data_IF_971229658440
#
_entry.id   IF_971229658440
#
_cell.length_a   1.000
_cell.length_b   1.000
_cell.length_c   1.000
_cell.angle_alpha   90.00
_cell.angle_beta   90.00
_cell.angle_gamma   90.00
#
_symmetry.space_group_name_H-M   'P 1'
#
loop_
_entity.id
_entity.type
_entity.pdbx_description
1 polymer ?
#
# COMPACT_ATOMS: atom_id res chain seq x y z
N UNK A 1 16.19 27.67 3.04
CA UNK A 1 17.06 27.20 2.96
C UNK A 1 16.38 25.67 2.39
N UNK A 2 16.85 25.12 1.01
CA UNK A 2 15.96 24.21 0.53
C UNK A 2 17.49 22.89 1.00
N UNK A 3 16.27 21.73 1.81
CA UNK A 3 17.34 20.52 2.07
C UNK A 3 17.68 19.63 0.76
N UNK A 4 18.85 19.89 0.40
CA UNK A 4 18.99 18.93 -0.27
C UNK A 4 17.91 16.98 -0.45
N UNK A 5 17.80 16.85 -1.78
CA UNK A 5 16.75 15.71 -2.13
C UNK A 5 17.43 14.95 -1.86
N UNK A 6 17.44 13.98 -0.50
CA UNK A 6 17.84 12.37 -0.20
C UNK A 6 17.72 11.50 -1.30
N UNK A 7 19.13 11.10 -1.46
CA UNK A 7 19.21 10.40 -2.54
C UNK A 7 18.10 8.73 -2.36
N UNK A 8 17.76 8.18 -3.24
CA UNK A 8 17.29 6.65 -2.79
C UNK A 8 18.37 6.03 -2.24
N UNK A 9 18.05 5.18 -1.30
CA UNK A 9 19.29 4.23 -1.28
C UNK A 9 19.97 3.36 -1.85
N UNK A 10 21.06 2.91 -2.03
CA UNK A 10 21.58 2.32 -3.30
C UNK A 10 21.19 0.73 -3.56
N UNK A 11 20.15 0.25 -2.67
CA UNK A 11 19.75 -0.84 -2.50
C UNK A 11 18.38 -1.21 -3.58
N UNK A 12 17.87 0.27 -3.55
CA UNK A 12 16.44 0.90 -3.81
C UNK A 12 16.62 0.76 -5.30
N UNK A 13 17.65 1.46 -5.42
CA UNK A 13 18.45 1.80 -6.72
C UNK A 13 18.68 0.74 -7.67
N UNK A 14 19.04 -0.64 -7.21
CA UNK A 14 19.00 -1.49 -8.08
C UNK A 14 18.11 -1.97 -8.77
N UNK A 15 16.51 -2.15 -8.16
CA UNK A 15 15.39 -2.43 -8.84
C UNK A 15 14.47 -1.32 -9.40
N UNK A 16 14.22 -0.27 -8.57
CA UNK A 16 13.58 0.68 -8.87
C UNK A 16 14.47 2.14 -9.23
N UNK A 17 13.68 3.15 -10.23
CA UNK A 17 14.64 3.78 -10.48
C UNK A 17 13.47 5.43 -9.64
N UNK A 18 12.08 4.92 -9.42
CA UNK A 18 11.57 6.08 -8.76
C UNK A 18 12.56 6.03 -7.08
N UNK A 19 12.18 7.22 -6.26
CA UNK A 19 12.00 7.07 -4.80
C UNK A 19 11.30 6.19 -4.06
N UNK A 20 11.37 5.76 -3.20
CA UNK A 20 10.95 4.92 -2.12
C UNK A 20 9.82 5.54 -1.18
N UNK A 21 9.06 5.15 -0.77
CA UNK A 21 8.35 5.96 0.64
C UNK A 21 8.86 6.20 1.75
N UNK A 22 8.58 7.76 1.72
CA UNK A 22 9.38 8.27 3.18
C UNK A 22 8.72 7.77 4.25
N UNK A 23 9.46 7.38 5.10
CA UNK A 23 8.73 6.50 6.58
C UNK A 23 7.98 7.63 6.91
N UNK A 24 7.26 7.24 7.73
CA UNK A 24 6.36 8.52 8.53
C UNK A 24 6.99 9.27 9.20
N UNK A 25 6.80 10.90 8.69
CA UNK A 25 8.25 11.75 9.62
C UNK A 25 6.58 12.00 10.89
N UNK A 26 5.95 12.23 10.77
CA UNK A 26 4.60 12.87 11.90
C UNK A 26 4.88 11.63 13.22
N UNK A 27 5.34 11.75 14.37
CA UNK A 27 4.86 11.46 15.76
C UNK A 27 3.35 10.58 16.15
N UNK A 28 2.60 10.48 14.46
CA UNK A 28 1.45 9.68 15.08
C UNK A 28 2.23 8.22 15.73
N UNK A 29 1.59 7.83 16.81
CA UNK A 29 2.01 6.70 17.51
C UNK A 29 2.80 5.87 16.46
N UNK A 30 4.01 5.38 17.15
CA UNK A 30 4.10 4.24 17.05
C UNK A 30 3.37 3.05 17.50
N UNK A 31 3.88 1.99 16.66
CA UNK A 31 2.65 0.84 16.20
C UNK A 31 1.78 0.83 17.66
N UNK A 32 0.91 1.39 18.06
CA UNK A 32 0.66 1.39 19.40
C UNK A 32 -0.82 0.33 19.46
N UNK A 33 -0.49 -1.39 19.28
CA UNK A 33 -1.47 -2.24 19.38
C UNK A 33 -0.83 -3.31 18.13
N UNK A 34 0.11 -3.25 17.92
CA UNK A 34 0.97 -4.01 16.58
C UNK A 34 0.47 -4.73 15.02
N UNK A 35 -0.10 -3.08 14.88
CA UNK A 35 -0.48 -2.98 13.23
C UNK A 35 0.55 -1.68 12.74
N UNK A 36 1.00 -1.66 11.44
CA UNK A 36 1.27 -0.88 10.51
C UNK A 36 1.21 -0.99 8.99
N UNK A 37 0.34 0.17 8.84
CA UNK A 37 0.37 0.38 7.33
C UNK A 37 1.80 0.19 6.69
N UNK A 38 1.62 -0.58 4.93
CA UNK A 38 2.73 -0.01 3.92
C UNK A 38 2.40 0.76 2.82
N UNK A 39 0.66 0.58 2.79
CA UNK A 39 0.16 1.31 1.85
C UNK A 39 -1.15 1.28 2.25
N UNK A 40 -2.32 2.21 1.45
CA UNK A 40 -1.49 3.62 1.49
C UNK A 40 -0.85 4.63 2.32
N UNK A 41 0.03 4.81 2.39
CA UNK A 41 1.16 5.69 2.86
C UNK A 41 1.56 7.05 2.73
N UNK A 42 1.73 8.14 3.59
CA UNK A 42 1.94 9.30 3.36
C UNK A 42 3.51 8.78 3.56
N UNK A 43 3.57 10.15 1.76
CA UNK A 43 5.39 9.93 1.38
C UNK A 43 6.34 10.95 1.47
N UNK A 44 5.28 12.07 1.85
CA UNK A 44 6.00 13.40 1.93
C UNK A 44 5.53 14.26 3.39
N UNK A 45 6.38 15.10 3.84
CA UNK A 45 5.84 16.32 4.31
C UNK A 45 4.84 16.74 4.18
N UNK A 46 4.04 16.57 3.39
CA UNK A 46 3.12 17.58 2.74
C UNK A 46 1.75 17.38 3.64
N UNK A 47 0.84 18.32 3.21
CA UNK A 47 -0.73 18.25 3.78
C UNK A 47 -1.60 17.05 3.05
N UNK A 48 -0.69 16.70 1.96
CA UNK A 48 -1.84 15.81 1.21
C UNK A 48 -2.01 14.21 1.57
N UNK A 49 -3.07 13.84 1.30
CA UNK A 49 -2.79 12.08 1.73
C UNK A 49 -2.74 11.79 0.93
N UNK A 50 -2.66 10.76 1.15
CA UNK A 50 -2.41 9.47 0.18
C UNK A 50 -2.85 9.39 -1.26
N UNK A 51 -2.04 8.83 -2.55
CA UNK A 51 -3.09 8.80 -3.87
C UNK A 51 -3.46 7.15 -3.79
N UNK A 52 -4.28 6.55 -4.35
CA UNK A 52 -4.50 5.27 -4.52
C UNK A 52 -5.12 5.24 -6.23
N UNK A 53 -5.19 4.56 -6.81
CA UNK A 53 -5.73 4.49 -8.45
C UNK A 53 -7.01 3.99 -7.93
N UNK A 54 -8.19 4.54 -8.75
CA UNK A 54 -9.99 4.11 -8.75
C UNK A 54 -10.05 2.71 -8.59
N UNK A 55 -9.23 1.70 -9.12
CA UNK A 55 -9.65 0.38 -9.55
C UNK A 55 -8.57 -0.44 -8.44
N UNK A 56 -9.44 -1.41 -8.23
CA UNK A 56 -8.89 -2.26 -7.16
C UNK A 56 -7.93 -1.30 -5.56
N UNK A 57 -8.73 -0.82 -5.59
CA UNK A 57 -7.96 -0.11 -3.89
C UNK A 57 -7.52 -1.14 -3.16
N UNK A 58 -6.03 -1.09 -2.66
CA UNK A 58 -5.50 -2.00 -1.95
C UNK A 58 -4.61 -1.63 -0.26
N UNK A 59 -4.98 -2.36 0.60
CA UNK A 59 -4.49 -2.01 1.54
C UNK A 59 -3.29 -3.42 1.96
N UNK A 60 -1.88 -3.03 2.61
CA UNK A 60 -0.91 -3.49 2.49
C UNK A 60 -0.34 -2.85 4.10
N UNK A 61 -0.07 -4.04 4.97
CA UNK A 61 0.38 -3.91 6.06
C UNK A 61 1.46 -5.01 6.89
N UNK A 62 1.57 -4.82 8.34
CA UNK A 62 1.87 -5.36 8.92
C UNK A 62 1.75 -5.64 10.36
N UNK A 63 1.33 -6.84 11.23
CA UNK A 63 0.54 -7.19 12.13
C UNK A 63 -0.69 -7.47 11.86
N UNK A 64 -1.37 -7.97 13.15
CA UNK A 64 -2.35 -8.87 13.36
C UNK A 64 -3.83 -7.76 13.38
N UNK A 65 -4.82 -8.22 12.11
CA UNK A 65 -6.06 -7.74 12.27
C UNK A 65 -6.89 -8.65 12.07
N UNK A 66 -8.67 -8.10 12.50
CA UNK A 66 -9.46 -8.93 12.79
C UNK A 66 -10.71 -8.90 11.94
N UNK A 67 -10.36 -7.20 11.44
CA UNK A 67 -11.38 -7.30 10.43
C UNK A 67 -10.93 -5.61 9.67
N UNK A 68 -11.62 -5.41 8.64
CA UNK A 68 -11.06 -4.16 7.58
C UNK A 68 -12.16 -4.13 6.90
N UNK A 69 -12.18 -2.52 6.96
CA UNK A 69 -13.34 -2.31 5.89
C UNK A 69 -13.41 -1.31 5.48
N UNK A 70 -13.62 -1.18 3.46
CA UNK A 70 -13.24 0.14 3.16
C UNK A 70 -14.74 0.83 3.12
N UNK A 71 -14.42 2.18 3.97
CA UNK A 71 -15.54 3.47 3.19
C UNK A 71 -15.28 4.80 2.70
N UNK A 72 -16.47 5.29 2.34
CA UNK A 72 -15.80 6.67 1.71
C UNK A 72 -15.64 7.45 3.31
N UNK A 73 -14.82 8.40 3.38
CA UNK A 73 -14.71 9.60 4.70
C UNK A 73 -16.33 10.15 4.61
N UNK A 74 -16.93 10.21 6.16
CA UNK A 74 -18.01 10.64 6.72
C UNK A 74 -19.32 9.56 6.54
N UNK A 75 -18.66 8.11 5.77
CA UNK A 75 -20.30 7.84 5.35
C UNK A 75 -19.94 6.42 6.60
N UNK A 76 -21.16 6.11 6.98
CA UNK A 76 -21.50 5.30 8.25
C UNK A 76 -21.55 3.55 7.42
N UNK A 77 -21.75 3.10 7.13
CA UNK A 77 -21.82 2.07 5.90
C UNK A 77 -20.66 2.28 5.44
N UNK A 78 -20.14 1.00 5.08
CA UNK A 78 -18.68 0.32 4.56
C UNK A 78 -19.27 -0.36 3.17
N UNK A 79 -18.38 -0.01 2.04
CA UNK A 79 -18.26 -0.58 0.99
C UNK A 79 -18.18 -1.67 0.67
N UNK A 80 -16.94 -1.89 1.44
CA UNK A 80 -16.76 -3.91 1.88
C UNK A 80 -16.06 -3.55 2.92
N UNK A 81 -16.19 -4.69 3.19
CA UNK A 81 -15.80 -4.93 4.62
C UNK A 81 -15.32 -6.99 4.76
N UNK A 82 -14.22 -7.48 5.41
CA UNK A 82 -13.94 -8.40 5.66
C UNK A 82 -13.43 -8.58 7.21
N UNK A 83 -13.72 -9.76 8.02
CA UNK A 83 -13.73 -10.32 9.50
C UNK A 83 -12.60 -11.32 9.36
N UNK A 84 -12.36 -11.79 9.66
CA UNK A 84 -11.34 -13.03 10.26
C UNK A 84 -12.30 -14.01 11.42
N UNK A 85 -13.33 -14.77 10.15
CA UNK A 85 -13.85 -16.03 11.07
C UNK A 85 -13.36 -17.17 10.70
N UNK A 86 -13.83 -17.77 11.63
CA UNK A 86 -13.04 -19.43 11.91
C UNK A 86 -13.64 -19.90 10.45
N UNK A 87 -14.45 -19.77 9.49
CA UNK A 87 -15.10 -19.95 8.58
C UNK A 87 -14.41 -19.40 7.59
N UNK A 88 -13.99 -18.13 7.35
CA UNK A 88 -12.91 -17.31 6.13
C UNK A 88 -11.37 -17.41 6.34
N UNK A 89 -10.86 -18.76 7.12
CA UNK A 89 -9.58 -18.83 7.39
C UNK A 89 -8.97 -18.92 5.45
N UNK A 90 -9.67 -19.26 4.83
CA UNK A 90 -9.09 -19.95 3.33
C UNK A 90 -9.05 -18.20 2.83
N UNK A 91 -10.24 -17.32 2.75
CA UNK A 91 -9.93 -16.17 2.03
C UNK A 91 -9.03 -15.05 2.86
N UNK A 92 -8.29 -15.58 3.61
CA UNK A 92 -6.76 -14.45 4.33
C UNK A 92 -6.37 -14.09 3.15
N UNK A 93 -6.13 -12.76 3.36
CA UNK A 93 -4.78 -12.42 2.96
C UNK A 93 -3.59 -13.65 2.96
N UNK A 94 -3.12 -13.89 1.38
CA UNK A 94 -2.16 -14.99 1.19
C UNK A 94 -0.96 -14.47 2.10
N UNK A 95 -0.29 -14.33 3.05
CA UNK A 95 0.71 -13.92 3.57
C UNK A 95 1.96 -13.76 2.62
N UNK A 96 2.27 -12.61 2.06
CA UNK A 96 3.89 -12.75 1.66
C UNK A 96 4.75 -12.76 2.64
N UNK A 97 5.82 -13.99 2.82
CA UNK A 97 6.76 -14.11 4.12
C UNK A 97 7.73 -13.66 3.30
N UNK A 98 8.28 -12.30 3.57
CA UNK A 98 9.84 -11.87 3.69
C UNK A 98 10.69 -12.36 4.68
N UNK A 99 11.89 -12.24 4.23
CA UNK A 99 13.14 -12.49 5.14
C UNK A 99 12.60 -12.27 7.06
N UNK A 100 12.59 -11.00 7.32
CA UNK A 100 11.88 -10.32 8.55
C UNK A 100 10.59 -9.85 8.55
N UNK A 101 9.96 -9.90 7.18
CA UNK A 101 8.50 -9.18 7.96
C UNK A 101 7.20 -10.38 7.53
N UNK A 102 6.49 -10.36 7.62
CA UNK A 102 5.16 -10.72 7.13
C UNK A 102 4.43 -10.01 6.55
N UNK A 103 3.96 -9.97 5.29
CA UNK A 103 3.06 -9.08 4.58
C UNK A 103 2.19 -9.62 4.29
N UNK A 104 0.78 -8.92 4.43
CA UNK A 104 -0.56 -9.35 4.28
C UNK A 104 -1.19 -7.78 3.43
N UNK A 105 -2.06 -8.44 2.44
CA UNK A 105 -2.55 -7.94 1.30
C UNK A 105 -3.87 -7.99 1.33
N UNK A 106 -4.85 -7.32 1.28
CA UNK A 106 -6.20 -6.77 0.69
C UNK A 106 -6.53 -5.55 -0.11
N UNK A 107 -7.09 -6.91 -1.75
CA UNK A 107 -7.50 -5.54 -2.67
C UNK A 107 -8.61 -6.30 -3.06
N UNK A 108 -9.72 -5.37 -3.39
CA UNK A 108 -10.75 -4.94 -3.26
C UNK A 108 -11.80 -4.93 -4.69
N UNK A 109 -11.83 -5.76 -5.01
CA UNK A 109 -12.68 -5.72 -6.79
C UNK A 109 -14.01 -5.03 -6.83
N UNK A 110 -13.73 -3.38 -6.40
CA UNK A 110 -14.44 -2.62 -6.77
C UNK A 110 -13.92 -1.46 -7.36
N UNK A 111 -14.56 -0.58 -8.09
CA UNK A 111 -13.96 0.61 -8.68
C UNK A 111 -14.86 2.13 -7.47
N UNK A 112 -13.80 2.57 -7.49
CA UNK A 112 -13.78 3.63 -6.47
C UNK A 112 -14.19 5.19 -7.41
N UNK A 113 -14.66 6.25 -6.86
CA UNK A 113 -15.72 7.45 -7.23
C UNK A 113 -14.14 8.42 -7.49
N UNK A 114 -13.67 8.90 -8.45
CA UNK A 114 -12.79 9.59 -8.97
C UNK A 114 -13.13 11.00 -7.50
N UNK A 115 -11.32 11.63 -7.22
CA UNK A 115 -11.46 12.73 -6.74
C UNK A 115 -12.31 13.00 -5.53
N UNK A 116 -12.32 11.46 -4.64
CA UNK A 116 -12.90 11.11 -3.71
C UNK A 116 -12.01 10.84 -2.05
N UNK A 117 -12.35 11.25 -1.45
CA UNK A 117 -11.66 10.32 0.18
C UNK A 117 -12.52 9.32 1.06
N UNK A 118 -11.47 8.29 0.93
CA UNK A 118 -11.71 7.21 1.54
C UNK A 118 -10.91 6.63 3.18
N UNK A 119 -11.24 5.78 3.51
CA UNK A 119 -10.57 4.98 4.06
C UNK A 119 -10.91 3.67 4.85
N UNK A 120 -9.77 2.96 5.02
CA UNK A 120 -9.35 2.09 5.23
C UNK A 120 -9.65 1.76 7.16
N UNK A 121 -10.77 1.28 7.63
CA UNK A 121 -10.73 0.83 8.87
C UNK A 121 -10.41 -0.47 9.53
N UNK A 122 -9.76 -0.79 10.43
CA UNK A 122 -8.87 -1.61 10.58
C UNK A 122 -8.98 -1.78 12.30
N UNK A 123 -9.40 -3.03 12.34
CA UNK A 123 -10.29 -3.25 13.57
C UNK A 123 -8.86 -4.49 14.20
N UNK A 124 -8.51 -4.41 15.15
CA UNK A 124 -7.15 -5.21 15.61
C UNK A 124 -8.02 -5.88 17.18
N UNK A 125 -7.65 -7.42 17.28
CA UNK A 125 -7.74 -8.14 18.37
C UNK A 125 -7.65 -7.30 19.53
N UNK A 126 -8.33 -7.70 20.48
CA UNK A 126 -8.30 -6.55 21.80
C UNK A 126 -8.78 -5.26 21.85
N UNK A 127 -7.99 -4.61 20.65
CA UNK A 127 -8.51 -2.38 20.63
C UNK A 127 -9.91 -2.22 20.22
N UNK A 128 -10.30 -1.89 21.06
CA UNK A 128 -11.81 -1.54 20.64
C UNK A 128 -12.16 -0.29 19.35
N UNK A 129 -11.59 0.82 19.23
CA UNK A 129 -11.33 1.65 18.13
C UNK A 129 -10.66 1.07 17.10
N UNK A 130 -11.08 1.17 15.68
CA UNK A 130 -10.67 1.09 14.32
C UNK A 130 -9.25 2.14 14.44
N UNK A 131 -8.11 1.22 13.92
CA UNK A 131 -7.27 2.38 13.31
C UNK A 131 -7.83 2.61 11.53
N UNK A 132 -7.30 4.41 11.41
CA UNK A 132 -8.32 4.78 10.30
C UNK A 132 -6.58 4.83 9.68
N UNK A 133 -6.79 4.47 8.24
CA UNK A 133 -5.84 4.91 7.02
C UNK A 133 -6.53 5.42 5.74
N UNK A 134 -6.61 6.88 6.33
CA UNK A 134 -7.09 7.82 4.53
C UNK A 134 -6.12 7.35 3.25
N UNK A 135 -6.81 7.89 2.36
CA UNK A 135 -6.96 8.04 0.92
C UNK A 135 -7.31 9.00 0.05
N UNK A 136 -6.91 9.84 -0.72
CA UNK A 136 -7.79 10.02 -2.17
C UNK A 136 -7.49 9.25 -3.41
N UNK A 137 -8.68 9.10 -3.92
CA UNK A 137 -8.56 8.81 -5.09
C UNK A 137 -7.89 9.53 -6.49
N UNK A 138 -7.29 9.16 -6.97
CA UNK A 138 -6.65 10.06 -8.28
C UNK A 138 -7.78 10.10 -9.03
N UNK A 139 -7.64 11.51 -10.08
CA UNK A 139 -8.80 12.05 -10.89
C UNK A 139 -9.05 11.14 -11.49
N UNK A 140 -10.59 10.88 -12.29
CA UNK A 140 -10.71 10.43 -13.80
C UNK A 140 -10.26 10.46 -14.92
N UNK A 141 -9.46 12.06 -15.24
CA UNK A 141 -8.37 11.75 -16.15
C UNK A 141 -6.91 11.04 -15.68
N UNK A 142 -6.39 11.41 -14.40
CA UNK A 142 -5.32 10.60 -14.17
C UNK A 142 -5.67 8.89 -14.62
N UNK A 143 -6.49 8.50 -13.63
CA UNK A 143 -7.09 6.68 -14.15
C UNK A 143 -6.79 6.59 -15.64
N UNK A 144 -7.15 7.46 -16.72
CA UNK A 144 -7.22 7.57 -17.79
C UNK A 144 -5.43 7.43 -18.10
N UNK A 145 -5.02 8.33 -17.90
CA UNK A 145 -3.21 8.69 -18.06
C UNK A 145 -2.72 7.20 -17.96
N UNK A 146 -3.00 6.67 -16.42
CA UNK A 146 -2.18 5.70 -16.08
C UNK A 146 -2.71 4.31 -16.74
N UNK A 147 -3.98 4.01 -17.51
CA UNK A 147 -4.50 2.83 -18.15
C UNK A 147 -3.63 2.83 -19.41
N UNK A 148 -3.75 4.03 -19.96
CA UNK A 148 -2.35 4.69 -21.53
C UNK A 148 -1.23 3.82 -21.14
N UNK A 149 -0.58 4.37 -19.83
CA UNK A 149 1.07 4.44 -19.67
C UNK A 149 1.35 2.63 -19.40
N UNK A 150 0.17 1.81 -18.87
CA UNK A 150 0.07 0.08 -18.60
C UNK A 150 0.29 -0.48 -19.76
N UNK A 151 1.27 -1.16 -19.92
CA UNK A 151 1.59 -2.12 -21.11
C UNK A 151 1.12 -3.78 -20.77
N UNK A 152 1.43 -4.61 -21.51
CA UNK A 152 1.25 -6.18 -21.53
C UNK A 152 1.98 -6.54 -20.13
N UNK A 153 1.66 -7.32 -19.53
CA UNK A 153 2.56 -8.01 -18.49
C UNK A 153 3.01 -9.81 -19.01
N UNK A 154 4.09 -9.98 -18.38
CA UNK A 154 4.34 -11.38 -18.96
C UNK A 154 5.47 -11.62 -18.08
N UNK A 155 6.38 -10.63 -17.97
CA UNK A 155 7.91 -11.09 -16.96
C UNK A 155 8.26 -10.51 -15.56
N UNK A 156 8.72 -10.42 -14.62
CA UNK A 156 9.14 -9.82 -13.62
C UNK A 156 9.62 -8.71 -13.95
N UNK A 157 10.57 -8.49 -14.94
CA UNK A 157 11.11 -6.78 -15.24
C UNK A 157 10.10 -6.33 -15.69
N UNK A 158 9.03 -6.69 -16.50
CA UNK A 158 8.14 -5.64 -17.00
C UNK A 158 6.79 -5.18 -15.59
N UNK A 159 6.92 -6.36 -15.01
CA UNK A 159 6.16 -5.85 -13.81
C UNK A 159 6.76 -4.92 -12.62
N UNK A 160 8.24 -5.16 -12.22
CA UNK A 160 9.03 -4.10 -12.00
C UNK A 160 8.87 -2.35 -12.82
N UNK A 161 8.96 -2.84 -13.97
CA UNK A 161 8.65 -1.23 -14.74
C UNK A 161 7.48 -0.55 -14.60
N UNK A 162 6.45 -1.75 -14.44
CA UNK A 162 5.31 -0.93 -14.19
C UNK A 162 5.23 -0.35 -12.31
N UNK A 163 5.46 -1.39 -12.15
CA UNK A 163 5.53 -0.57 -10.28
C UNK A 163 6.21 0.54 -10.29
N UNK A 164 7.46 0.54 -10.84
CA UNK A 164 8.27 1.76 -10.78
C UNK A 164 7.63 2.78 -11.39
N UNK A 165 6.65 2.78 -12.40
CA UNK A 165 5.70 4.07 -13.16
C UNK A 165 4.69 4.34 -12.02
N UNK A 166 4.31 3.62 -11.26
CA UNK A 166 3.10 3.61 -10.08
C UNK A 166 3.97 4.31 -9.13
N UNK A 167 5.00 3.95 -8.20
CA UNK A 167 5.95 4.94 -7.49
C UNK A 167 6.15 6.10 -8.09
N UNK A 168 6.65 5.94 -9.07
CA UNK A 168 6.70 7.32 -9.69
C UNK A 168 5.54 8.71 -9.96
N UNK A 169 4.43 8.12 -9.55
CA UNK A 169 3.21 8.54 -9.54
C UNK A 169 2.57 8.51 -8.04
N UNK A 170 2.99 8.47 -7.02
CA UNK A 170 3.10 8.55 -5.61
C UNK A 170 2.44 7.43 -5.31
N UNK A 171 1.46 6.26 -6.26
CA UNK A 171 0.51 5.13 -5.82
C UNK A 171 0.78 4.06 -5.20
N UNK A 172 1.57 4.19 -4.29
CA UNK A 172 2.46 3.33 -3.08
C UNK A 172 1.38 2.39 -3.69
N UNK A 173 0.12 2.15 -3.15
CA UNK A 173 -1.07 1.22 -3.07
C UNK A 173 -0.77 0.54 -4.56
N UNK A 174 -0.59 0.74 -5.45
CA UNK A 174 -0.63 0.14 -6.97
C UNK A 174 0.70 -0.40 -7.15
N UNK A 175 1.80 0.38 -6.32
CA UNK A 175 3.15 -0.18 -6.41
C UNK A 175 3.33 -1.53 -5.85
N UNK A 176 2.97 -1.57 -4.20
CA UNK A 176 2.89 -2.96 -3.56
C UNK A 176 2.17 -4.03 -4.04
N UNK A 177 0.60 -3.91 -4.52
CA UNK A 177 -0.01 -4.72 -5.46
C UNK A 177 0.51 -5.57 -6.16
N UNK A 178 1.59 -4.64 -7.12
CA UNK A 178 2.17 -5.16 -8.81
C UNK A 178 3.42 -6.21 -8.09
N UNK A 179 4.49 -5.52 -6.89
CA UNK A 179 5.47 -6.45 -6.48
C UNK A 179 5.26 -7.72 -5.86
N UNK A 180 3.92 -7.33 -5.53
CA UNK A 180 3.65 -8.77 -4.31
C UNK A 180 2.54 -9.79 -5.10
N UNK A 181 2.06 -9.37 -6.44
CA UNK A 181 1.59 -10.37 -7.25
C UNK A 181 2.74 -11.45 -8.20
N UNK A 182 4.09 -11.11 -7.86
CA UNK A 182 4.93 -12.00 -8.67
C UNK A 182 5.21 -12.93 -7.91
N UNK A 183 4.75 -14.55 -8.25
CA UNK A 183 4.72 -15.83 -7.21
C UNK A 183 6.09 -15.96 -7.25
N UNK A 184 6.53 -15.67 -7.98
CA UNK A 184 8.69 -16.00 -7.18
C UNK A 184 9.61 -15.01 -7.79
N UNK A 185 9.40 -13.70 -6.70
CA UNK A 185 10.18 -12.75 -7.14
C UNK A 185 11.49 -13.05 -6.73
N UNK A 186 12.21 -12.43 -7.56
CA UNK A 186 14.02 -12.15 -7.63
C UNK A 186 14.57 -12.13 -6.14
N UNK A 187 15.98 -13.05 -5.64
CA UNK A 187 16.52 -12.26 -4.09
C UNK A 187 16.78 -11.31 -4.27
N UNK A 188 16.89 -10.27 -4.99
CA UNK A 188 17.38 -9.04 -5.05
C UNK A 188 15.74 -8.09 -4.84
N UNK A 189 14.81 -8.56 -5.70
CA UNK A 189 13.59 -7.86 -5.49
C UNK A 189 12.99 -8.22 -3.98
N UNK A 190 13.23 -9.23 -4.00
CA UNK A 190 12.83 -9.45 -2.39
C UNK A 190 13.49 -9.16 -1.03
N UNK A 191 14.85 -8.96 -1.19
CA UNK A 191 15.87 -8.26 -0.47
C UNK A 191 15.09 -6.39 -0.11
N UNK A 192 15.00 -5.69 -1.87
CA UNK A 192 14.34 -4.57 -2.09
C UNK A 192 13.09 -4.22 -0.97
N UNK A 193 12.15 -5.49 -1.17
CA UNK A 193 10.95 -5.26 -0.30
C UNK A 193 10.51 -5.17 1.21
N UNK A 194 12.17 -6.51 1.61
CA UNK A 194 12.22 -6.34 3.06
C UNK A 194 12.63 -5.06 3.36
N UNK A 195 13.56 -4.30 2.87
CA UNK A 195 14.36 -3.20 3.70
C UNK A 195 13.67 -1.93 3.18
N UNK A 196 12.58 -1.91 2.40
CA UNK A 196 11.35 -1.05 2.03
C UNK A 196 10.50 -1.47 3.10
N UNK A 197 9.88 -2.42 3.47
CA UNK A 197 8.79 -2.77 4.65
C UNK A 197 9.41 -2.27 5.97
N UNK A 198 10.76 -2.63 6.44
CA UNK A 198 10.77 -2.56 7.86
C UNK A 198 11.52 -1.28 7.73
N UNK A 199 11.84 0.00 6.79
CA UNK A 199 11.97 1.27 6.69
C UNK A 199 10.69 1.81 7.11
N UNK A 200 9.04 1.07 6.53
CA UNK A 200 8.05 1.56 6.93
C UNK A 200 7.65 2.01 7.58
N UNK A 201 7.76 0.16 8.09
CA UNK A 201 6.69 -0.61 9.88
C UNK A 201 8.22 -1.02 10.48
N UNK A 202 8.98 -0.19 10.88
CA UNK A 202 10.01 -0.52 11.62
C UNK A 202 9.79 -1.32 13.38
#
# INVERSE_FOLDING_TARGET
MLLPAQAAPEWWSRIFTSRPPDPPQRGGGRPTGGFCAIAPVETLPSEDLPLVSIADPTLVWVGNVRAVQLSQVGQTEPLWSWEATETNLVDRPQPVQLAATTLYQITVDIELQPDQLYEWRVYQPMVRNAITVEFATVSAQGQAEIQQNLRSIGSEDQIIERADYFASQQLWSDFWREVLSIDRPSDQLNQALNEASSAICP
#
